data_IF_233069609269
#
_entry.id   IF_233069609269
#
_cell.length_a   1.000
_cell.length_b   1.000
_cell.length_c   1.000
_cell.angle_alpha   90.00
_cell.angle_beta   90.00
_cell.angle_gamma   90.00
#
_symmetry.space_group_name_H-M   'P 1'
#
loop_
_entity.id
_entity.type
_entity.pdbx_description
1 polymer ?
#
# COMPACT_ATOMS: atom_id res chain seq x y z
N UNK A 1 -19.94 8.71 2.72
CA UNK A 1 -18.73 9.54 2.43
C UNK A 1 -18.81 10.26 0.55
N UNK A 2 -18.88 11.67 0.77
CA UNK A 2 -18.60 11.87 -0.90
C UNK A 2 -17.65 11.25 -1.49
N UNK A 3 -18.05 10.68 -3.02
CA UNK A 3 -17.46 9.78 -3.84
C UNK A 3 -16.05 11.42 -4.97
N UNK A 4 -14.74 11.01 -3.84
CA UNK A 4 -13.91 11.41 -4.33
C UNK A 4 -13.23 10.74 -5.19
N UNK A 5 -13.33 11.51 -6.15
CA UNK A 5 -12.42 10.78 -7.44
C UNK A 5 -10.75 10.80 -6.89
N UNK A 6 -10.30 9.42 -7.41
CA UNK A 6 -8.81 8.94 -7.27
C UNK A 6 -8.40 10.23 -7.68
N UNK A 7 -7.02 10.96 -7.43
CA UNK A 7 -6.09 11.72 -7.87
C UNK A 7 -6.09 11.48 -9.76
N UNK A 8 -5.83 9.95 -10.00
CA UNK A 8 -5.28 9.77 -11.23
C UNK A 8 -6.18 9.77 -12.48
N UNK A 9 -7.62 9.96 -11.86
CA UNK A 9 -8.68 10.37 -12.60
C UNK A 9 -8.82 11.78 -12.52
N UNK A 10 -8.75 12.62 -12.21
CA UNK A 10 -8.39 13.85 -12.70
C UNK A 10 -7.33 14.04 -13.74
N UNK A 11 -7.79 15.49 -14.59
CA UNK A 11 -6.56 15.96 -15.21
C UNK A 11 -5.46 16.46 -14.41
N UNK A 12 -4.35 16.48 -15.08
CA UNK A 12 -3.00 17.00 -14.74
C UNK A 12 -2.72 18.00 -13.37
N UNK A 13 -3.45 19.13 -14.27
CA UNK A 13 -3.73 20.71 -13.53
C UNK A 13 -4.77 20.60 -12.32
N UNK A 14 -5.35 19.56 -12.62
CA UNK A 14 -6.65 19.61 -11.36
C UNK A 14 -5.99 18.52 -10.00
N UNK A 15 -5.06 17.73 -11.15
CA UNK A 15 -4.46 16.88 -9.92
C UNK A 15 -3.14 17.77 -9.08
N UNK A 16 -2.30 18.32 -9.50
CA UNK A 16 -1.34 19.34 -9.02
C UNK A 16 -2.10 20.68 -7.97
N UNK A 17 -3.06 21.22 -8.42
CA UNK A 17 -4.32 22.16 -7.79
C UNK A 17 -4.07 21.34 -6.25
N UNK A 18 -4.41 20.57 -6.14
CA UNK A 18 -5.05 19.48 -5.12
C UNK A 18 -3.67 18.96 -4.02
N UNK A 19 -2.56 18.50 -5.00
CA UNK A 19 -1.14 18.64 -4.27
C UNK A 19 -0.81 19.69 -3.44
N UNK A 20 -1.03 20.82 -4.43
CA UNK A 20 -0.47 22.04 -3.70
C UNK A 20 -1.15 22.67 -2.73
N UNK A 21 -2.44 22.40 -2.65
CA UNK A 21 -3.35 22.87 -1.69
C UNK A 21 -2.99 22.45 0.38
N UNK A 22 -2.42 23.40 1.02
CA UNK A 22 -1.91 22.86 2.14
C UNK A 22 -3.13 22.85 2.87
N UNK A 23 -4.38 22.96 2.50
CA UNK A 23 -5.62 22.57 3.41
C UNK A 23 -6.06 20.84 3.41
N UNK A 24 -5.46 20.52 2.61
CA UNK A 24 -5.32 18.77 2.59
C UNK A 24 -4.35 17.98 3.07
N UNK A 25 -4.02 17.18 3.63
CA UNK A 25 -3.33 16.44 4.57
C UNK A 25 -3.10 15.57 3.19
N UNK A 26 -2.20 15.10 3.54
CA UNK A 26 -1.41 14.25 2.37
C UNK A 26 -0.34 13.04 2.90
N UNK A 27 -0.95 11.90 3.21
CA UNK A 27 -0.02 11.16 3.63
C UNK A 27 0.50 9.71 3.16
N UNK A 28 1.82 9.61 3.27
CA UNK A 28 2.60 8.49 2.88
C UNK A 28 2.66 7.48 3.65
N UNK A 29 2.53 5.89 3.56
CA UNK A 29 3.35 4.93 4.72
C UNK A 29 4.27 4.68 3.80
N UNK A 30 5.24 4.11 4.55
CA UNK A 30 6.49 3.26 4.28
C UNK A 30 6.50 2.16 4.54
N UNK A 31 7.10 0.83 3.67
CA UNK A 31 7.01 -0.34 4.23
C UNK A 31 8.70 -0.80 3.92
N UNK A 32 9.27 -1.84 4.74
CA UNK A 32 10.56 -2.36 4.82
C UNK A 32 10.24 -2.79 3.45
N UNK A 33 11.45 -2.59 2.26
CA UNK A 33 10.89 -2.93 0.70
C UNK A 33 11.01 -4.48 0.68
N UNK A 34 12.03 -5.10 1.63
CA UNK A 34 11.82 -7.19 2.26
C UNK A 34 10.66 -7.56 2.54
N UNK A 35 10.03 -6.80 3.48
CA UNK A 35 8.50 -7.01 4.16
C UNK A 35 7.70 -6.79 3.23
N UNK A 36 7.52 -5.85 2.05
CA UNK A 36 6.66 -5.34 1.02
C UNK A 36 6.87 -6.69 0.04
N UNK A 37 8.27 -7.32 -0.24
CA UNK A 37 8.04 -8.13 -1.73
C UNK A 37 7.59 -9.50 -1.01
N UNK A 38 7.86 -9.78 0.18
CA UNK A 38 7.61 -11.15 0.85
C UNK A 38 6.12 -11.01 0.86
N UNK A 39 5.74 -9.99 1.68
CA UNK A 39 4.22 -9.79 1.60
C UNK A 39 3.17 -10.11 0.47
N UNK A 40 3.82 -9.51 -1.00
CA UNK A 40 3.57 -9.41 -2.15
C UNK A 40 3.54 -10.98 -2.52
N UNK A 41 4.25 -11.67 -2.18
CA UNK A 41 4.65 -12.94 -2.10
C UNK A 41 3.56 -14.25 -1.60
N UNK A 42 3.78 -13.76 -0.52
CA UNK A 42 2.58 -14.77 0.25
C UNK A 42 1.45 -14.33 -0.42
N UNK A 43 0.93 -13.00 -0.69
CA UNK A 43 -0.41 -12.76 -0.84
C UNK A 43 -0.59 -13.17 -2.66
N UNK A 44 0.12 -13.05 -3.36
CA UNK A 44 -0.04 -13.17 -5.11
C UNK A 44 0.42 -14.70 -5.81
N UNK A 45 1.56 -15.29 -4.81
CA UNK A 45 1.83 -15.95 -5.78
C UNK A 45 2.29 -17.55 -4.78
N UNK A 46 2.14 -17.32 -3.25
CA UNK A 46 2.26 -18.87 -2.59
C UNK A 46 1.10 -19.94 -3.14
N UNK A 47 1.21 -21.02 -2.15
CA UNK A 47 0.62 -21.94 -2.85
C UNK A 47 -0.97 -21.71 -2.19
N UNK A 48 -1.04 -20.94 -1.37
CA UNK A 48 -2.71 -20.55 -0.75
C UNK A 48 -4.00 -19.65 -1.19
N UNK A 49 -3.10 -19.49 -2.19
CA UNK A 49 -4.08 -18.39 -3.02
C UNK A 49 -4.58 -18.85 -3.96
N UNK A 50 -5.85 -18.88 -4.50
CA UNK A 50 -6.65 -19.31 -5.23
C UNK A 50 -6.21 -18.58 -6.87
N UNK A 51 -5.27 -18.00 -7.02
CA UNK A 51 -4.86 -16.69 -7.44
C UNK A 51 -3.19 -16.71 -8.16
N UNK A 52 -2.83 -17.47 -7.29
CA UNK A 52 -1.16 -18.02 -7.43
C UNK A 52 -0.79 -17.93 -8.72
N UNK A 53 -1.42 -18.97 -9.35
CA UNK A 53 -0.64 -19.84 -10.86
C UNK A 53 -1.53 -18.75 -11.89
N UNK A 54 -2.83 -18.00 -11.64
CA UNK A 54 -3.17 -16.89 -12.79
C UNK A 54 -2.80 -15.60 -12.62
N UNK A 55 -2.08 -14.83 -11.02
CA UNK A 55 -1.29 -14.16 -11.34
C UNK A 55 -0.15 -13.88 -12.26
N UNK A 56 0.65 -15.44 -11.72
CA UNK A 56 2.06 -15.49 -12.41
C UNK A 56 1.95 -15.44 -13.91
N UNK A 57 0.60 -16.70 -14.16
CA UNK A 57 0.59 -16.25 -15.59
C UNK A 57 0.14 -15.00 -16.62
N UNK A 58 -0.53 -13.74 -15.47
CA UNK A 58 -0.76 -13.10 -16.00
C UNK A 58 0.29 -11.71 -16.40
N UNK A 59 1.05 -11.94 -15.33
CA UNK A 59 2.53 -10.86 -14.79
C UNK A 59 3.40 -11.38 -16.01
N UNK A 60 3.94 -12.93 -15.96
CA UNK A 60 5.27 -13.76 -16.50
C UNK A 60 4.79 -14.40 -17.64
N UNK A 61 3.88 -14.89 -18.02
CA UNK A 61 3.39 -15.61 -18.88
C UNK A 61 3.63 -17.05 -17.86
N UNK A 62 3.33 -17.07 -17.10
CA UNK A 62 3.91 -18.23 -16.46
C UNK A 62 3.24 -19.18 -15.35
N UNK A 63 2.67 -20.16 -15.87
CA UNK A 63 1.61 -21.08 -15.06
C UNK A 63 2.21 -22.15 -14.16
N UNK A 64 3.25 -21.77 -13.70
CA UNK A 64 3.89 -22.86 -12.33
C UNK A 64 3.58 -21.85 -11.02
N UNK A 65 3.76 -22.33 -10.06
CA UNK A 65 3.62 -21.79 -8.79
C UNK A 65 4.60 -21.46 -8.60
N UNK A 66 5.54 -20.24 -9.01
CA UNK A 66 7.05 -20.13 -8.16
C UNK A 66 7.15 -20.09 -6.38
N UNK A 67 8.44 -20.36 -6.53
CA UNK A 67 9.02 -20.42 -5.31
C UNK A 67 9.23 -18.47 -4.99
N UNK A 68 9.92 -18.43 -3.73
CA UNK A 68 10.35 -16.94 -3.54
C UNK A 68 11.55 -16.50 -4.06
N UNK A 69 12.28 -17.42 -4.11
CA UNK A 69 13.56 -17.31 -5.17
C UNK A 69 13.08 -16.73 -6.59
N UNK A 70 12.62 -17.59 -6.98
CA UNK A 70 12.23 -17.39 -8.46
C UNK A 70 11.10 -16.14 -8.81
N UNK A 71 10.22 -15.91 -8.08
CA UNK A 71 9.70 -14.76 -7.62
C UNK A 71 10.57 -13.71 -8.00
N UNK A 72 11.74 -13.51 -6.44
CA UNK A 72 13.22 -12.40 -6.74
C UNK A 72 13.38 -12.46 -8.14
N UNK A 73 13.95 -13.23 -8.55
CA UNK A 73 14.43 -13.44 -9.88
C UNK A 73 13.78 -12.87 -11.19
N UNK A 74 12.27 -13.21 -11.07
CA UNK A 74 11.77 -12.38 -11.59
C UNK A 74 11.50 -11.11 -11.47
N UNK A 75 11.39 -10.42 -10.72
CA UNK A 75 10.45 -9.22 -10.41
C UNK A 75 12.19 -8.09 -10.32
N UNK A 76 13.22 -8.28 -10.33
CA UNK A 76 14.49 -8.32 -10.30
C UNK A 76 15.24 -8.04 -11.72
N UNK A 77 14.29 -8.96 -12.43
CA UNK A 77 15.60 -8.72 -14.06
C UNK A 77 15.08 -7.66 -14.88
N UNK A 78 16.17 -7.13 -15.58
CA UNK A 78 15.95 -5.83 -16.12
C UNK A 78 15.24 -5.93 -17.21
N UNK A 79 13.97 -5.01 -16.84
CA UNK A 79 13.29 -5.02 -18.22
C UNK A 79 11.92 -5.94 -17.48
N UNK A 80 11.98 -6.18 -16.26
CA UNK A 80 11.03 -6.63 -15.52
C UNK A 80 9.80 -5.59 -15.45
N UNK A 81 8.50 -6.65 -15.25
CA UNK A 81 7.16 -5.40 -15.37
C UNK A 81 7.47 -4.78 -14.03
N UNK A 82 7.60 -3.70 -13.62
CA UNK A 82 7.00 -2.86 -12.14
C UNK A 82 5.70 -2.47 -11.50
N UNK A 83 4.89 -3.68 -11.09
CA UNK A 83 3.50 -3.40 -10.59
C UNK A 83 4.04 -2.64 -9.23
N UNK A 84 2.85 -2.32 -8.65
CA UNK A 84 2.50 -0.97 -7.27
C UNK A 84 2.95 -2.27 -6.31
N UNK A 85 3.01 -3.57 -6.42
CA UNK A 85 3.29 -4.12 -5.56
C UNK A 85 4.88 -4.49 -5.15
N UNK A 86 5.60 -4.84 -6.19
CA UNK A 86 6.98 -4.62 -5.62
C UNK A 86 7.39 -3.84 -6.30
N UNK A 87 7.33 -2.61 -6.71
CA UNK A 87 8.20 -1.09 -7.51
C UNK A 87 8.78 -0.66 -6.54
N UNK A 88 9.10 0.30 -6.40
CA UNK A 88 9.93 0.77 -5.29
C UNK A 88 8.98 2.12 -4.86
N UNK A 89 9.18 2.32 -3.52
CA UNK A 89 7.83 3.44 -2.88
C UNK A 89 7.82 4.65 -3.37
N UNK A 90 9.26 4.86 -3.81
CA UNK A 90 9.75 6.22 -4.46
C UNK A 90 9.37 6.62 -6.13
N UNK A 91 9.42 5.55 -6.19
CA UNK A 91 8.53 5.92 -7.85
C UNK A 91 6.88 4.96 -7.98
N UNK A 92 6.63 5.54 -6.78
CA UNK A 92 4.95 5.47 -6.71
C UNK A 92 4.48 7.21 -6.84
N UNK A 93 3.30 7.55 -7.45
CA UNK A 93 3.29 8.88 -7.12
C UNK A 93 3.74 9.92 -6.94
N UNK A 94 5.43 9.76 -8.08
CA UNK A 94 6.40 10.28 -8.01
C UNK A 94 6.86 10.96 -6.61
N UNK A 95 6.94 10.06 -5.56
CA UNK A 95 7.28 10.67 -4.08
C UNK A 95 8.61 11.16 -4.19
N UNK A 96 9.51 10.51 -4.78
CA UNK A 96 10.82 11.27 -5.22
C UNK A 96 10.98 12.77 -5.52
N UNK A 97 9.84 13.28 -6.43
CA UNK A 97 10.01 14.45 -6.89
C UNK A 97 8.95 15.61 -6.19
N UNK A 98 7.96 14.82 -5.39
CA UNK A 98 6.72 15.43 -4.71
C UNK A 98 6.74 15.34 -3.42
N UNK A 99 7.70 14.65 -2.78
CA UNK A 99 7.83 14.74 -1.48
C UNK A 99 7.29 15.48 -0.51
N UNK A 100 8.09 16.99 -0.34
CA UNK A 100 7.96 18.50 -0.32
C UNK A 100 6.77 18.34 -0.18
N UNK A 101 5.40 18.17 -1.02
CA UNK A 101 4.20 18.42 -0.73
C UNK A 101 3.64 17.83 0.06
N UNK A 102 4.26 16.52 0.52
CA UNK A 102 3.44 15.67 1.69
C UNK A 102 3.38 16.11 2.88
N UNK A 103 2.32 15.74 4.27
CA UNK A 103 2.12 16.62 5.06
C UNK A 103 2.46 15.33 6.04
N UNK A 104 2.66 14.20 5.92
CA UNK A 104 2.92 13.09 6.71
C UNK A 104 3.38 11.91 6.42
N UNK A 105 4.37 11.61 6.92
CA UNK A 105 5.20 10.26 6.65
C UNK A 105 5.25 9.34 7.68
N UNK A 106 4.41 8.19 7.33
CA UNK A 106 4.26 6.96 8.42
C UNK A 106 5.12 5.98 8.26
N UNK A 107 5.18 5.22 9.13
CA UNK A 107 6.04 3.74 9.51
C UNK A 107 5.15 2.62 9.09
N UNK A 108 4.52 1.85 8.41
CA UNK A 108 4.14 0.58 8.07
C UNK A 108 3.99 -0.32 9.23
N UNK A 109 5.38 -0.36 9.62
CA UNK A 109 5.81 -0.92 10.85
C UNK A 109 5.16 -0.48 12.04
N UNK A 110 4.80 0.58 12.40
CA UNK A 110 3.96 1.26 13.42
C UNK A 110 2.46 1.79 13.00
N UNK A 111 2.30 0.45 11.98
CA UNK A 111 0.70 1.51 11.74
C UNK A 111 -0.64 2.01 12.61
N UNK A 112 -0.51 1.21 13.32
CA UNK A 112 -0.91 1.34 14.58
C UNK A 112 -1.36 2.93 15.18
N UNK A 113 -0.11 3.39 15.72
CA UNK A 113 0.47 4.42 15.74
C UNK A 113 0.59 5.54 15.31
N UNK A 114 0.84 5.47 13.87
CA UNK A 114 1.12 6.24 12.64
C UNK A 114 -0.37 6.45 11.71
N UNK A 115 -0.93 5.77 11.65
CA UNK A 115 -2.27 5.25 11.12
C UNK A 115 -3.30 6.43 12.34
N UNK A 116 -3.10 6.01 13.62
CA UNK A 116 -3.71 6.83 14.67
C UNK A 116 -3.53 8.49 14.27
N UNK A 117 -2.02 8.37 14.48
CA UNK A 117 -1.34 10.02 14.18
C UNK A 117 -1.71 10.99 12.84
N UNK A 118 -2.25 9.83 11.83
CA UNK A 118 -2.27 10.57 10.44
C UNK A 118 -3.94 11.32 10.13
N UNK A 119 -5.22 10.23 11.05
CA UNK A 119 -6.14 10.37 11.16
C UNK A 119 -6.84 11.46 12.27
N UNK A 120 -5.84 11.46 13.03
CA UNK A 120 -5.53 13.25 14.03
C UNK A 120 -5.01 14.26 13.75
N UNK A 121 -4.16 14.31 13.36
CA UNK A 121 -4.00 15.45 12.20
C UNK A 121 -5.18 15.35 10.83
N UNK A 122 -5.67 15.04 10.54
CA UNK A 122 -6.90 15.07 9.30
C UNK A 122 -8.30 15.37 10.24
N UNK A 123 -8.14 15.18 11.37
CA UNK A 123 -9.32 15.55 12.66
C UNK A 123 -10.90 14.05 12.36
N UNK A 124 -10.32 13.05 11.93
CA UNK A 124 -10.82 11.70 11.22
C UNK A 124 -11.07 10.34 12.20
N UNK A 125 -9.77 10.59 13.12
CA UNK A 125 -9.60 9.79 13.92
C UNK A 125 -10.48 9.00 15.28
N UNK A 126 -11.35 10.35 15.48
CA UNK A 126 -12.95 9.79 16.76
C UNK A 126 -13.77 9.27 15.17
N UNK A 127 -13.80 10.11 14.32
CA UNK A 127 -15.37 9.37 13.39
C UNK A 127 -14.73 8.07 12.91
N UNK A 128 -13.25 7.95 12.13
CA UNK A 128 -13.16 6.62 11.41
C UNK A 128 -12.38 6.00 11.93
N UNK A 129 -11.19 6.44 12.95
CA UNK A 129 -10.16 5.53 13.44
C UNK A 129 -10.40 4.84 15.31
N UNK A 130 -10.80 5.28 15.83
CA UNK A 130 -11.18 4.96 16.78
C UNK A 130 -12.00 3.46 17.24
N UNK A 131 -12.93 3.37 16.73
CA UNK A 131 -13.62 2.20 16.40
C UNK A 131 -14.43 1.92 15.26
N UNK A 132 -15.33 0.92 15.04
CA UNK A 132 -15.98 0.84 13.81
C UNK A 132 -14.93 -0.41 12.99
N UNK A 133 -13.84 -1.19 13.89
CA UNK A 133 -13.28 -1.97 13.50
C UNK A 133 -13.39 -3.30 13.76
N UNK A 134 -12.92 -4.55 12.76
CA UNK A 134 -12.67 -5.95 13.78
C UNK A 134 -13.82 -6.40 14.27
N UNK A 135 -14.01 -7.62 15.05
CA UNK A 135 -15.03 -8.61 15.24
C UNK A 135 -15.93 -7.64 16.41
N UNK A 136 -17.29 -7.48 15.92
CA UNK A 136 -17.86 -6.67 16.63
C UNK A 136 -17.71 -5.00 16.74
N UNK A 137 -17.33 -4.83 15.97
CA UNK A 137 -17.08 -2.73 15.36
C UNK A 137 -15.81 -2.27 16.75
N UNK A 138 -16.09 -2.64 17.42
CA UNK A 138 -15.83 -2.44 18.57
C UNK A 138 -13.89 -2.03 18.84
N UNK A 139 -13.18 -2.51 18.03
CA UNK A 139 -11.74 -2.41 18.06
C UNK A 139 -11.41 -0.46 17.04
N UNK A 140 -10.15 -0.28 17.33
CA UNK A 140 -9.60 0.91 16.61
C UNK A 140 -8.94 0.24 14.95
N UNK A 141 -8.87 1.40 14.44
CA UNK A 141 -8.23 1.08 12.80
C UNK A 141 -7.21 0.11 13.12
N UNK A 142 -6.51 -0.55 12.63
CA UNK A 142 -5.28 -1.32 12.88
C UNK A 142 -5.29 -1.95 13.86
N UNK A 143 -6.06 -2.30 14.84
CA UNK A 143 -5.62 -2.59 16.07
C UNK A 143 -5.14 -4.07 16.14
N UNK A 144 -5.30 -4.84 15.25
CA UNK A 144 -4.61 -5.97 14.99
C UNK A 144 -4.56 -6.57 13.20
N UNK A 145 -3.03 -7.05 12.70
CA UNK A 145 -3.49 -7.73 11.63
C UNK A 145 -3.66 -8.51 11.60
N UNK A 146 -4.46 -9.23 11.19
CA UNK A 146 -5.25 -10.95 10.99
C UNK A 146 -5.22 -10.59 9.29
N UNK A 147 -4.43 -10.17 8.78
CA UNK A 147 -4.31 -10.07 6.74
C UNK A 147 -3.22 -11.88 6.91
N UNK A 148 -3.99 -12.57 6.19
CA UNK A 148 -3.05 -14.15 5.41
C UNK A 148 -1.86 -13.68 4.73
N UNK A 149 -1.58 -12.79 4.80
CA UNK A 149 -0.38 -12.35 3.83
C UNK A 149 0.63 -11.12 4.71
N UNK A 150 0.07 -11.03 6.09
CA UNK A 150 1.22 -10.41 6.61
C UNK A 150 2.82 -11.36 7.01
N UNK A 151 3.62 -10.35 7.32
CA UNK A 151 4.63 -10.25 7.50
C UNK A 151 5.51 -10.03 8.57
N UNK A 152 4.97 -10.08 9.77
CA UNK A 152 4.84 -9.57 11.52
C UNK A 152 4.90 -10.88 11.58
N UNK A 153 6.05 -11.08 12.42
CA UNK A 153 5.87 -12.22 13.27
C UNK A 153 4.52 -12.12 14.58
#
# INVERSE_FOLDING_TARGET
MRNLPSLYKLGPARAMEILQDPSFIKGVFFRDPFSRLLSCYLDKFSAGTHRANKYSLKIFGDNHLLSFPEFLKKVTAAGAPMNVHWRPQADICQIEELFHLYSFFGNFERLPEHGRAFLTQAGLWKEFGESGWGPGENVSMFHENSAAHQTTA
#
